data_IF_570326711151
#
_entry.id   IF_570326711151
#
_cell.length_a   1.000
_cell.length_b   1.000
_cell.length_c   1.000
_cell.angle_alpha   90.00
_cell.angle_beta   90.00
_cell.angle_gamma   90.00
#
_symmetry.space_group_name_H-M   'P 1'
#
loop_
_entity.id
_entity.type
_entity.pdbx_description
1 polymer ?
#
# COMPACT_ATOMS: atom_id res chain seq x y z
N UNK A 1 -10.71 5.25 10.99
CA UNK A 1 -9.88 3.64 10.29
C UNK A 1 -9.98 3.44 8.71
N UNK A 2 -11.92 3.75 8.39
CA UNK A 2 -11.76 4.26 7.02
C UNK A 2 -11.26 4.93 5.69
N UNK A 3 -10.41 6.43 6.05
CA UNK A 3 -9.72 6.90 5.70
C UNK A 3 -8.30 6.30 4.92
N UNK A 4 -7.63 5.54 6.39
CA UNK A 4 -6.68 4.68 5.87
C UNK A 4 -6.60 3.61 4.75
N UNK A 5 -8.14 3.05 4.75
CA UNK A 5 -8.09 1.47 3.34
C UNK A 5 -8.90 2.35 2.31
N UNK A 6 -9.25 3.80 2.24
CA UNK A 6 -10.02 3.82 1.23
C UNK A 6 -9.47 3.99 0.62
N UNK A 7 -8.34 4.67 -0.28
CA UNK A 7 -7.62 4.84 -1.26
C UNK A 7 -7.64 3.35 -2.05
N UNK A 8 -6.78 2.00 -1.21
CA UNK A 8 -6.85 0.71 -1.71
C UNK A 8 -8.39 0.23 -2.32
N UNK A 9 -9.33 0.16 -1.23
CA UNK A 9 -10.51 0.23 -1.32
C UNK A 9 -10.96 -0.10 -3.07
N UNK A 10 -10.66 1.73 -2.98
CA UNK A 10 -10.95 2.53 -4.20
C UNK A 10 -10.85 2.08 -5.61
N UNK A 11 -9.27 1.69 -5.22
CA UNK A 11 -8.25 1.25 -6.66
C UNK A 11 -8.67 -0.04 -6.67
N UNK A 12 -9.24 -1.10 -5.85
CA UNK A 12 -9.90 -2.28 -5.95
C UNK A 12 -10.40 -2.21 -7.06
N UNK A 13 -11.34 -1.76 -6.57
CA UNK A 13 -13.14 -1.65 -7.44
C UNK A 13 -12.94 -0.35 -8.81
N UNK A 14 -12.04 0.54 -9.19
CA UNK A 14 -12.02 1.33 -10.02
C UNK A 14 -10.94 0.72 -11.01
N UNK A 15 -10.48 -0.50 -10.55
CA UNK A 15 -9.15 -0.77 -11.68
C UNK A 15 -8.21 -0.26 -11.38
N UNK A 16 -7.66 0.54 -10.27
CA UNK A 16 -6.23 0.90 -9.83
C UNK A 16 -5.14 -0.47 -9.77
N UNK A 17 -3.93 0.02 -10.31
CA UNK A 17 -3.28 -1.46 -10.12
C UNK A 17 -2.03 -0.95 -9.46
N UNK A 18 -2.00 -0.04 -8.19
CA UNK A 18 -0.75 0.35 -7.55
C UNK A 18 -1.17 1.86 -6.20
N UNK A 19 -1.50 1.07 -5.12
CA UNK A 19 -1.43 2.60 -3.90
C UNK A 19 0.17 2.90 -3.31
N UNK A 20 0.36 4.00 -3.31
CA UNK A 20 1.12 4.55 -2.54
C UNK A 20 1.07 4.49 -1.06
N UNK A 21 1.37 4.21 -0.05
CA UNK A 21 1.14 4.25 1.28
C UNK A 21 1.93 4.66 2.07
N UNK A 22 2.14 6.10 2.91
CA UNK A 22 3.42 6.51 3.93
C UNK A 22 2.87 5.95 5.38
N UNK A 23 4.10 6.22 5.99
CA UNK A 23 4.30 5.24 7.63
C UNK A 23 5.28 6.42 8.48
N UNK A 24 5.05 7.33 8.94
CA UNK A 24 6.16 7.73 10.49
C UNK A 24 6.77 6.90 10.68
N UNK A 25 7.76 7.01 10.96
CA UNK A 25 8.56 6.06 11.66
C UNK A 25 9.41 7.18 12.55
N UNK A 26 9.32 6.69 13.84
CA UNK A 26 10.40 7.43 15.04
C UNK A 26 12.01 6.21 14.80
N UNK A 27 12.87 6.31 14.24
CA UNK A 27 14.03 6.31 14.57
C UNK A 27 14.89 6.28 15.63
N UNK A 28 15.68 5.04 16.36
CA UNK A 28 16.27 4.68 17.75
C UNK A 28 16.98 6.42 18.13
N UNK A 29 17.13 7.40 17.22
CA UNK A 29 17.75 8.57 17.73
C UNK A 29 17.19 9.77 17.91
N UNK A 30 15.82 9.33 18.21
CA UNK A 30 14.32 10.03 18.23
C UNK A 30 14.16 11.32 16.57
N UNK A 31 15.19 10.92 15.79
CA UNK A 31 14.52 11.47 14.59
C UNK A 31 13.11 10.70 14.00
N UNK A 32 12.68 11.70 13.34
CA UNK A 32 11.51 11.20 12.65
C UNK A 32 11.59 10.94 11.05
N UNK A 33 11.07 10.05 10.90
CA UNK A 33 10.87 9.57 9.22
C UNK A 33 9.54 9.52 8.71
N UNK A 34 9.73 8.63 7.03
CA UNK A 34 8.53 8.83 6.45
C UNK A 34 9.17 7.48 6.08
N UNK A 35 8.56 6.37 5.82
CA UNK A 35 8.50 5.29 4.99
C UNK A 35 7.55 5.14 3.62
N UNK A 36 7.51 5.43 2.19
CA UNK A 36 7.05 5.25 0.96
C UNK A 36 6.70 3.30 0.85
N UNK A 37 6.09 2.92 0.89
CA UNK A 37 5.96 1.50 0.09
C UNK A 37 4.87 1.90 -0.96
N UNK A 38 4.76 1.51 -2.29
CA UNK A 38 3.80 0.88 -3.11
C UNK A 38 2.97 -0.68 -2.74
N UNK A 39 1.64 -1.11 -2.73
CA UNK A 39 1.32 -2.02 -3.08
C UNK A 39 0.38 -1.75 -4.00
N UNK A 40 1.10 -2.76 -4.89
CA UNK A 40 0.22 -3.43 -5.87
C UNK A 40 -1.10 -4.35 -5.87
N UNK A 41 -1.84 -3.68 -6.52
CA UNK A 41 -3.34 -4.54 -6.52
C UNK A 41 -3.71 -5.35 -7.89
N UNK A 42 -3.85 -6.37 -7.87
CA UNK A 42 -4.18 -7.15 -8.98
C UNK A 42 -5.27 -7.86 -8.64
N UNK A 43 -5.90 -8.38 -9.83
CA UNK A 43 -7.15 -9.09 -9.67
C UNK A 43 -7.35 -10.81 -9.51
N UNK A 44 -7.80 -11.17 -8.64
CA UNK A 44 -8.21 -12.42 -8.50
C UNK A 44 -7.94 -13.73 -9.09
N UNK A 45 -8.38 -13.31 -10.51
CA UNK A 45 -8.34 -14.08 -11.72
C UNK A 45 -6.65 -14.07 -12.61
N UNK A 46 -6.01 -13.73 -12.01
CA UNK A 46 -4.92 -13.35 -12.21
C UNK A 46 -3.94 -14.25 -11.84
N UNK A 47 -2.90 -15.89 -13.31
CA UNK A 47 -2.73 -16.72 -12.45
C UNK A 47 -1.53 -16.16 -11.15
N UNK A 48 -1.41 -16.17 -10.06
CA UNK A 48 -0.53 -15.83 -9.29
C UNK A 48 0.62 -15.88 -9.29
N UNK A 49 1.64 -14.86 -9.45
CA UNK A 49 2.93 -14.64 -9.26
C UNK A 49 3.01 -14.43 -8.09
N UNK A 50 3.40 -15.60 -7.24
CA UNK A 50 4.34 -15.90 -6.33
C UNK A 50 5.51 -15.66 -6.64
N UNK A 51 6.09 -14.66 -6.12
CA UNK A 51 7.98 -14.19 -6.13
C UNK A 51 8.23 -14.39 -4.85
N UNK A 52 8.93 -15.52 -4.40
CA UNK A 52 10.24 -15.76 -3.03
C UNK A 52 11.31 -14.45 -2.67
#
# INVERSE_FOLDING_TARGET
MEERYRELIEAMYQGGSEVKVEAPVTYRDGRRGVVTTSIKVRSADEPGGING
#
